data_IF_816033729646
#
_entry.id   IF_816033729646
#
_cell.length_a   1.000
_cell.length_b   1.000
_cell.length_c   1.000
_cell.angle_alpha   90.00
_cell.angle_beta   90.00
_cell.angle_gamma   90.00
#
_symmetry.space_group_name_H-M   'P 1'
#
loop_
_entity.id
_entity.type
_entity.pdbx_description
1 polymer ?
#
# COMPACT_ATOMS: atom_id res chain seq x y z
N UNK A 1 -20.96 34.12 -7.40
CA UNK A 1 -19.48 33.59 -8.48
C UNK A 1 -18.89 33.87 -7.12
N UNK A 2 -18.44 32.81 -5.89
CA UNK A 2 -17.70 32.98 -4.68
C UNK A 2 -16.14 32.51 -5.38
N UNK A 3 -15.47 33.86 -5.62
CA UNK A 3 -14.25 33.93 -5.99
C UNK A 3 -13.52 32.85 -5.07
N UNK A 4 -12.48 32.27 -5.27
CA UNK A 4 -11.77 31.25 -4.90
C UNK A 4 -10.29 32.37 -3.89
N UNK A 5 -10.18 32.08 -3.12
CA UNK A 5 -9.45 32.72 -2.27
C UNK A 5 -8.01 32.67 -2.45
N UNK A 6 -6.98 33.01 -3.43
CA UNK A 6 -6.06 32.91 -4.34
C UNK A 6 -4.72 33.51 -3.09
N UNK A 7 -3.63 33.16 -2.67
CA UNK A 7 -2.72 33.87 -1.73
C UNK A 7 -1.36 32.83 -2.72
N UNK A 8 0.02 34.25 -2.84
CA UNK A 8 1.28 33.63 -2.88
C UNK A 8 2.26 33.26 -1.94
N UNK A 9 2.20 32.02 -1.60
CA UNK A 9 3.52 31.78 -0.56
C UNK A 9 4.60 31.01 -0.46
N UNK A 10 4.94 30.90 0.00
CA UNK A 10 6.62 29.75 -0.10
C UNK A 10 6.17 28.70 0.64
N UNK A 11 6.91 27.77 0.72
CA UNK A 11 6.36 26.18 0.76
C UNK A 11 7.54 26.02 1.30
N UNK A 12 7.64 25.26 2.97
CA UNK A 12 8.18 25.22 3.97
C UNK A 12 9.24 23.49 4.11
N UNK A 13 8.04 22.99 3.45
CA UNK A 13 8.61 21.58 4.09
C UNK A 13 7.50 20.45 3.35
N UNK A 14 7.43 19.17 3.58
CA UNK A 14 7.08 18.01 2.84
C UNK A 14 6.07 17.40 3.89
N UNK A 15 4.88 17.73 3.19
CA UNK A 15 3.78 16.54 3.99
C UNK A 15 2.68 16.30 2.88
N UNK A 16 1.98 15.59 3.67
CA UNK A 16 1.17 14.41 3.34
C UNK A 16 0.12 15.16 2.60
N UNK A 17 -0.10 14.88 0.97
CA UNK A 17 -0.46 15.35 0.12
C UNK A 17 -0.14 16.57 -0.72
N UNK A 18 1.37 16.49 -0.28
CA UNK A 18 2.09 18.24 -0.95
C UNK A 18 3.24 18.65 0.03
N UNK A 19 3.05 20.20 0.32
CA UNK A 19 4.25 20.76 1.40
C UNK A 19 2.87 21.49 2.32
N UNK A 20 3.56 22.13 2.92
CA UNK A 20 2.99 23.03 3.72
C UNK A 20 3.68 24.62 3.96
N UNK A 21 2.91 25.55 3.90
CA UNK A 21 3.39 27.19 3.87
C UNK A 21 2.57 27.56 4.78
N UNK A 22 2.44 28.85 4.94
CA UNK A 22 1.49 29.44 5.97
C UNK A 22 1.05 31.05 5.38
N UNK A 23 -0.45 31.06 5.32
CA UNK A 23 -1.44 32.18 4.72
C UNK A 23 -0.50 33.41 5.36
N UNK A 24 -1.04 34.64 4.83
CA UNK A 24 -0.59 35.72 5.40
C UNK A 24 -0.94 36.28 7.00
N UNK A 25 -2.28 35.62 7.29
CA UNK A 25 -2.53 35.65 8.93
C UNK A 25 -2.02 34.33 9.72
N UNK A 26 -0.92 33.83 8.98
CA UNK A 26 -0.48 32.74 9.74
C UNK A 26 -0.62 31.37 10.08
N UNK A 27 -1.73 31.26 9.19
CA UNK A 27 -2.25 29.70 9.33
C UNK A 27 -1.44 28.93 8.29
N UNK A 28 -1.81 27.63 8.62
CA UNK A 28 -0.99 26.80 8.04
C UNK A 28 -1.62 26.35 6.58
N UNK A 29 -0.88 26.11 5.65
CA UNK A 29 -1.79 25.50 4.51
C UNK A 29 -1.29 24.27 4.10
N UNK A 30 -2.06 23.43 4.11
CA UNK A 30 -1.54 22.22 2.74
C UNK A 30 -1.72 22.22 1.57
N UNK A 31 -0.53 22.67 0.94
CA UNK A 31 -0.88 23.03 -0.73
C UNK A 31 -0.35 21.92 -1.76
N UNK A 32 -1.31 21.65 -1.98
CA UNK A 32 -1.50 20.26 -3.53
C UNK A 32 -0.13 20.54 -4.21
N UNK A 33 0.37 19.50 -5.16
CA UNK A 33 1.14 20.00 -6.14
C UNK A 33 2.15 21.04 -6.43
N UNK A 34 2.63 21.49 -4.76
CA UNK A 34 3.79 21.97 -4.46
C UNK A 34 4.79 21.16 -3.86
N UNK A 35 6.22 21.46 -4.11
CA UNK A 35 7.50 21.01 -3.31
C UNK A 35 7.74 22.00 -2.19
N UNK A 36 8.59 21.09 -1.81
CA UNK A 36 9.75 22.03 -0.39
C UNK A 36 10.48 23.07 -0.82
N UNK A 37 10.37 24.40 -0.79
CA UNK A 37 11.13 25.69 -1.14
C UNK A 37 10.71 26.25 -2.66
N UNK A 38 9.33 25.95 -2.81
CA UNK A 38 8.76 26.59 -3.62
C UNK A 38 7.89 27.90 -3.06
N UNK A 39 7.70 28.80 -4.39
CA UNK A 39 7.05 30.27 -4.22
C UNK A 39 6.23 29.73 -5.01
N UNK A 40 4.29 29.74 -4.58
CA UNK A 40 3.45 29.23 -5.30
C UNK A 40 2.45 30.19 -5.28
N UNK A 41 1.72 30.26 -6.48
CA UNK A 41 0.11 30.85 -6.00
C UNK A 41 -1.14 29.72 -5.69
N UNK A 42 -1.63 29.64 -4.63
CA UNK A 42 -2.07 28.91 -4.39
C UNK A 42 -4.01 29.24 -3.84
N UNK A 43 -4.72 27.90 -4.88
CA UNK A 43 -6.37 28.12 -4.63
C UNK A 43 -6.64 27.47 -3.12
N UNK A 44 -7.05 28.27 -2.27
CA UNK A 44 -7.61 27.64 -1.05
C UNK A 44 -9.15 27.06 -1.49
N UNK A 45 -8.80 25.55 -1.13
CA UNK A 45 -10.10 24.70 -1.23
C UNK A 45 -10.91 24.39 -0.06
N UNK A 46 -10.36 24.91 1.39
CA UNK A 46 -10.93 24.81 2.49
C UNK A 46 -10.47 24.96 3.26
N UNK A 47 -10.60 25.82 4.51
CA UNK A 47 -10.37 26.38 5.90
C UNK A 47 -11.28 25.87 6.56
N UNK A 48 -10.48 25.83 7.48
CA UNK A 48 -10.92 25.15 9.46
C UNK A 48 -9.90 26.48 10.17
N UNK A 49 -10.84 26.04 11.22
CA UNK A 49 -9.63 27.06 12.45
C UNK A 49 -8.49 26.85 12.78
N UNK A 50 -8.10 26.04 12.20
CA UNK A 50 -6.81 25.32 12.78
C UNK A 50 -5.67 25.29 11.18
N UNK A 51 -6.35 24.99 10.40
CA UNK A 51 -5.24 24.81 8.99
C UNK A 51 -6.60 25.19 7.77
N UNK A 52 -5.16 25.61 6.77
CA UNK A 52 -6.44 25.28 5.16
C UNK A 52 -5.44 24.15 4.47
N UNK A 53 -6.48 24.32 3.54
CA UNK A 53 -6.06 23.46 1.79
C UNK A 53 -6.42 23.85 0.79
N UNK A 54 -4.74 24.01 0.23
CA UNK A 54 -5.34 24.47 -1.09
C UNK A 54 -4.33 23.42 -2.45
N UNK A 55 -4.96 24.13 -3.54
CA UNK A 55 -3.77 23.67 -5.33
C UNK A 55 -3.29 24.49 -5.14
N UNK A 56 -1.71 24.26 -5.53
CA UNK A 56 -0.79 25.05 -6.66
C UNK A 56 -1.20 25.43 -7.94
N UNK A 57 -1.84 26.62 -8.21
CA UNK A 57 -2.11 27.25 -9.47
C UNK A 57 -1.15 27.25 -10.25
N UNK A 58 -0.14 27.70 -10.01
CA UNK A 58 1.23 28.37 -10.60
C UNK A 58 2.82 27.93 -9.90
N UNK A 59 3.06 27.58 -10.68
CA UNK A 59 4.89 27.64 -9.28
C UNK A 59 5.41 29.03 -9.91
N UNK A 60 5.91 29.40 -8.92
CA UNK A 60 6.27 31.38 -9.28
C UNK A 60 8.00 30.58 -9.16
N UNK A 61 8.59 30.04 -8.58
CA UNK A 61 9.80 29.88 -8.34
C UNK A 61 9.69 28.14 -8.02
N UNK A 62 10.49 27.24 -8.71
CA UNK A 62 10.13 26.05 -8.75
C UNK A 62 11.53 25.43 -7.84
N UNK A 63 10.84 23.74 -7.21
CA UNK A 63 12.61 23.66 -6.60
C UNK A 63 13.60 22.78 -8.00
N UNK A 64 14.73 22.49 -7.50
CA UNK A 64 15.20 21.67 -8.78
C UNK A 64 14.70 20.52 -9.42
N UNK A 65 14.31 19.73 -8.20
CA UNK A 65 14.00 18.49 -8.68
C UNK A 65 12.36 18.33 -9.18
N UNK A 66 11.75 19.78 -9.68
CA UNK A 66 10.64 19.56 -10.80
C UNK A 66 10.34 19.24 -11.47
N UNK A 67 9.66 18.54 -12.22
CA UNK A 67 9.53 17.22 -13.16
C UNK A 67 8.10 17.81 -14.31
N UNK A 68 8.15 17.62 -15.63
CA UNK A 68 6.67 17.61 -15.85
C UNK A 68 6.33 16.24 -16.00
N UNK A 69 5.02 16.12 -15.58
CA UNK A 69 4.22 14.48 -14.64
C UNK A 69 4.53 13.66 -16.30
N UNK A 70 4.88 12.54 -16.37
CA UNK A 70 4.67 11.44 -17.39
C UNK A 70 3.53 10.73 -17.93
N UNK A 71 2.55 10.99 -17.09
CA UNK A 71 1.11 10.85 -16.94
C UNK A 71 0.36 12.04 -17.76
N UNK A 72 -0.67 11.48 -18.70
CA UNK A 72 -1.46 12.40 -19.74
C UNK A 72 -2.66 12.63 -18.50
N UNK A 73 -2.88 12.42 -17.67
CA UNK A 73 -4.26 12.23 -16.79
C UNK A 73 -3.49 13.06 -15.28
N UNK A 74 -1.97 13.43 -14.84
CA UNK A 74 -1.42 14.14 -13.85
C UNK A 74 -1.72 15.68 -13.91
N UNK A 75 -2.27 15.96 -12.86
CA UNK A 75 -2.44 17.72 -12.61
C UNK A 75 -3.45 17.80 -11.86
N UNK A 76 -3.90 18.92 -11.97
CA UNK A 76 -4.78 19.99 -11.66
C UNK A 76 -5.98 19.13 -11.68
N UNK A 77 -7.02 19.24 -10.75
CA UNK A 77 -8.09 18.51 -10.80
C UNK A 77 -8.60 17.52 -11.87
N UNK A 78 -7.34 16.73 -11.72
CA UNK A 78 -7.57 15.49 -12.55
C UNK A 78 -7.33 13.81 -11.62
N UNK A 79 -6.86 12.91 -12.36
CA UNK A 79 -6.92 11.66 -11.73
C UNK A 79 -5.99 11.73 -10.42
N UNK A 80 -6.85 11.05 -9.48
CA UNK A 80 -6.11 11.26 -8.21
C UNK A 80 -5.53 10.08 -7.56
N UNK A 81 -4.68 9.20 -8.59
CA UNK A 81 -4.26 8.43 -8.46
C UNK A 81 -2.43 7.81 -8.01
N UNK A 82 -2.25 9.09 -8.22
CA UNK A 82 -0.37 9.38 -8.18
C UNK A 82 -0.33 11.20 -7.23
N UNK A 83 0.55 11.58 -6.38
CA UNK A 83 0.48 12.84 -6.08
C UNK A 83 1.85 13.10 -5.99
N UNK A 84 2.85 12.34 -6.93
CA UNK A 84 4.36 13.05 -6.64
C UNK A 84 4.70 12.75 -7.91
N UNK A 85 4.50 12.71 -9.44
CA UNK A 85 4.88 12.95 -10.77
C UNK A 85 5.44 14.29 -11.46
N UNK A 86 5.17 15.54 -10.45
CA UNK A 86 5.84 16.63 -10.53
C UNK A 86 6.97 16.47 -9.97
N UNK A 87 7.91 15.91 -9.36
CA UNK A 87 9.38 15.35 -8.36
C UNK A 87 10.05 14.54 -9.38
N UNK A 88 11.44 14.71 -9.68
CA UNK A 88 12.22 13.53 -9.33
C UNK A 88 12.32 12.50 -8.87
N UNK A 89 12.67 11.44 -8.87
CA UNK A 89 12.81 10.25 -8.23
C UNK A 89 13.56 10.81 -7.03
N UNK A 90 14.73 11.16 -7.03
CA UNK A 90 15.41 11.78 -6.00
C UNK A 90 14.42 12.73 -4.96
N UNK A 91 13.73 13.54 -5.30
CA UNK A 91 13.13 14.42 -5.02
C UNK A 91 11.96 13.58 -4.24
N UNK A 92 11.46 12.93 -4.86
CA UNK A 92 10.65 11.98 -4.34
C UNK A 92 10.67 11.24 -3.04
N UNK A 93 12.04 10.07 -3.11
CA UNK A 93 12.29 9.42 -2.27
C UNK A 93 12.50 10.13 -0.70
N UNK A 94 13.55 11.18 -1.24
CA UNK A 94 13.61 12.49 0.60
C UNK A 94 12.54 12.98 0.82
N UNK A 95 11.53 13.43 0.07
CA UNK A 95 10.18 13.84 0.11
C UNK A 95 9.52 12.56 0.76
N UNK A 96 9.18 11.57 0.77
CA UNK A 96 8.83 10.55 1.76
C UNK A 96 9.45 10.04 2.77
N UNK A 97 10.91 9.62 2.75
CA UNK A 97 11.63 9.53 4.06
C UNK A 97 11.08 10.86 4.89
N UNK A 98 11.29 12.18 4.73
CA UNK A 98 10.89 13.34 5.76
C UNK A 98 9.33 13.12 6.08
N UNK A 99 8.45 13.20 5.32
CA UNK A 99 7.14 12.60 5.66
C UNK A 99 6.90 11.51 6.63
N UNK A 100 7.41 10.12 6.64
CA UNK A 100 7.38 9.10 7.17
C UNK A 100 8.51 9.46 8.44
N UNK A 101 9.51 9.84 8.35
CA UNK A 101 10.30 10.63 9.74
C UNK A 101 9.10 11.11 10.71
N UNK A 102 8.53 12.15 10.28
CA UNK A 102 7.64 12.96 11.13
C UNK A 102 6.79 12.42 11.38
N UNK A 103 6.28 11.24 10.71
CA UNK A 103 4.88 10.45 10.80
C UNK A 103 5.13 9.54 12.57
N UNK A 104 6.50 9.03 12.33
CA UNK A 104 7.39 7.86 12.93
C UNK A 104 7.39 8.82 14.87
N UNK A 105 8.01 9.79 14.42
CA UNK A 105 8.28 10.75 15.71
C UNK A 105 7.14 11.04 16.09
N UNK A 106 6.29 12.02 15.76
CA UNK A 106 4.61 12.46 16.30
C UNK A 106 3.83 11.67 16.92
N UNK A 107 3.53 10.50 16.06
CA UNK A 107 2.95 9.73 16.66
C UNK A 107 3.22 8.57 16.70
N UNK A 108 4.06 8.45 16.65
CA UNK A 108 4.99 6.55 17.71
C UNK A 108 6.15 7.03 18.86
N UNK A 109 6.64 8.03 18.79
CA UNK A 109 7.75 8.40 19.56
C UNK A 109 9.00 7.72 19.50
N UNK A 110 9.10 7.30 18.30
CA UNK A 110 10.00 7.06 17.35
C UNK A 110 11.21 7.67 16.40
N UNK A 111 12.18 8.11 17.77
CA UNK A 111 13.42 9.11 16.49
C UNK A 111 14.09 7.99 15.85
N UNK A 112 13.58 8.20 14.54
CA UNK A 112 14.09 7.21 13.25
C UNK A 112 14.20 8.47 12.15
N UNK A 113 15.36 8.39 11.60
CA UNK A 113 15.08 8.87 10.37
C UNK A 113 15.31 7.55 9.26
N UNK A 114 14.28 7.85 8.58
CA UNK A 114 13.89 6.98 7.39
C UNK A 114 14.51 7.45 5.95
N UNK A 115 15.57 6.09 5.94
CA UNK A 115 15.75 5.84 4.27
C UNK A 115 14.87 5.03 3.61
N UNK A 116 14.78 5.42 2.32
CA UNK A 116 13.95 5.10 1.68
C UNK A 116 14.17 4.24 0.09
N UNK A 117 14.10 3.40 0.01
CA UNK A 117 14.86 2.12 -0.59
C UNK A 117 14.17 2.09 -2.26
N UNK A 118 14.58 2.47 -2.77
CA UNK A 118 13.90 2.65 -4.36
C UNK A 118 13.69 1.03 -5.14
N UNK A 119 12.80 0.91 -5.42
CA UNK A 119 12.55 -1.05 -6.13
C UNK A 119 11.86 -0.28 -7.42
N UNK A 120 13.04 -0.77 -8.23
CA UNK A 120 12.58 -0.97 -9.96
C UNK A 120 12.06 0.56 -10.30
N UNK A 121 11.66 0.22 -11.52
CA UNK A 121 11.27 1.04 -12.53
C UNK A 121 9.60 1.48 -11.87
N UNK A 122 9.28 2.79 -11.89
CA UNK A 122 7.92 3.42 -11.48
C UNK A 122 6.61 2.90 -12.67
N UNK A 123 7.64 2.90 -14.59
CA UNK A 123 6.42 2.77 -15.69
C UNK A 123 5.97 1.44 -15.65
N UNK A 124 4.87 0.45 -15.47
CA UNK A 124 4.43 -0.54 -15.84
C UNK A 124 4.80 -1.63 -14.58
N UNK A 125 5.11 -0.93 -13.34
CA UNK A 125 5.47 -1.47 -12.07
C UNK A 125 3.90 -2.09 -11.18
N UNK A 126 2.84 -1.72 -11.60
CA UNK A 126 1.55 -1.95 -10.77
C UNK A 126 0.62 -2.97 -11.61
N UNK A 127 0.81 -4.17 -10.85
CA UNK A 127 0.31 -5.43 -11.51
C UNK A 127 -1.50 -5.18 -11.28
N UNK A 128 -1.95 -4.45 -10.29
CA UNK A 128 -3.49 -4.49 -10.23
C UNK A 128 -3.87 -2.45 -10.16
N UNK A 129 -5.15 -2.68 -10.70
CA UNK A 129 -5.97 -1.25 -10.50
C UNK A 129 -7.00 -1.45 -10.77
N UNK A 130 -8.21 -1.22 -9.77
CA UNK A 130 -9.38 -0.93 -9.65
C UNK A 130 -9.72 0.11 -10.27
N UNK A 131 -10.89 0.44 -11.27
CA UNK A 131 -11.34 1.52 -12.01
C UNK A 131 -12.72 1.37 -11.40
N UNK A 132 -13.59 2.66 -11.84
CA UNK A 132 -15.17 2.57 -11.60
C UNK A 132 -15.29 2.61 -13.58
N UNK A 133 -16.70 2.28 -13.58
CA UNK A 133 -17.12 2.38 -15.37
C UNK A 133 -18.11 3.49 -15.18
N UNK A 134 -17.72 4.65 -16.23
CA UNK A 134 -18.56 5.79 -16.31
C UNK A 134 -19.85 5.78 -17.03
N UNK A 135 -20.83 6.41 -17.44
CA UNK A 135 -21.97 6.29 -18.30
C UNK A 135 -21.44 5.99 -19.65
N UNK A 136 -20.45 6.13 -20.07
CA UNK A 136 -20.32 5.54 -21.39
C UNK A 136 -19.76 4.28 -21.47
N UNK A 137 -19.65 3.62 -20.96
CA UNK A 137 -18.49 2.64 -20.64
C UNK A 137 -16.93 2.40 -20.39
N UNK A 138 -16.61 3.79 -19.80
CA UNK A 138 -15.43 3.55 -20.10
C UNK A 138 -14.68 3.70 -18.69
N UNK A 139 -13.10 3.34 -18.33
CA UNK A 139 -12.57 3.01 -17.17
C UNK A 139 -12.27 5.11 -16.59
N UNK A 140 -12.48 4.62 -15.83
CA UNK A 140 -12.35 5.98 -14.65
C UNK A 140 -11.92 5.91 -13.50
N UNK A 141 -11.02 6.73 -12.98
CA UNK A 141 -10.62 6.92 -11.52
C UNK A 141 -11.15 8.46 -11.19
N UNK A 142 -11.51 8.27 -9.55
CA UNK A 142 -11.90 9.72 -8.75
C UNK A 142 -11.20 10.50 -9.30
N UNK A 143 -11.37 11.85 -9.42
CA UNK A 143 -10.74 12.90 -9.69
C UNK A 143 -10.44 13.07 -7.82
N UNK A 144 -9.19 13.60 -7.42
CA UNK A 144 -8.90 13.91 -5.81
C UNK A 144 -10.00 14.75 -5.34
N UNK A 145 -10.22 14.57 -4.28
CA UNK A 145 -11.57 15.62 -3.31
C UNK A 145 -12.75 15.48 -4.24
N UNK A 146 -12.97 15.00 -5.14
CA UNK A 146 -14.33 15.37 -6.13
C UNK A 146 -15.14 14.01 -6.11
N UNK A 147 -16.54 13.77 -6.33
CA UNK A 147 -17.32 12.84 -6.98
C UNK A 147 -16.77 12.75 -8.85
N UNK A 148 -16.73 13.32 -9.00
CA UNK A 148 -16.61 12.84 -10.62
C UNK A 148 -15.61 12.46 -10.88
N UNK A 149 -15.59 11.12 -11.80
CA UNK A 149 -14.84 10.71 -12.37
C UNK A 149 -13.80 11.44 -13.48
N UNK A 150 -12.24 11.08 -13.51
CA UNK A 150 -11.36 11.17 -14.41
C UNK A 150 -12.03 9.83 -15.65
N UNK A 151 -11.92 10.35 -16.79
CA UNK A 151 -11.88 9.11 -17.66
C UNK A 151 -10.36 8.84 -18.43
N UNK A 152 -10.00 7.51 -18.02
CA UNK A 152 -8.58 7.21 -18.52
C UNK A 152 -8.23 6.31 -19.99
N UNK A 153 -7.43 7.24 -20.37
CA UNK A 153 -6.95 6.31 -21.38
C UNK A 153 -6.09 5.80 -21.71
N UNK A 154 -5.19 5.48 -20.84
CA UNK A 154 -3.78 4.92 -20.02
C UNK A 154 -3.69 4.81 -18.34
N UNK A 155 -2.53 4.41 -17.94
CA UNK A 155 -2.06 4.54 -16.55
C UNK A 155 -0.87 4.57 -16.70
N UNK A 156 -0.08 4.99 -16.38
CA UNK A 156 1.42 5.20 -16.49
C UNK A 156 2.41 4.10 -15.80
N UNK A 157 1.67 3.58 -14.03
CA UNK A 157 1.92 2.81 -13.16
C UNK A 157 1.64 1.07 -13.64
N UNK A 158 0.65 1.33 -14.49
CA UNK A 158 -0.07 -0.11 -14.61
C UNK A 158 0.84 -0.93 -15.95
N UNK A 159 0.71 -2.16 -15.56
CA UNK A 159 1.46 -3.10 -16.22
C UNK A 159 1.26 -3.29 -18.06
N UNK A 160 2.09 -2.67 -18.69
CA UNK A 160 1.87 -2.68 -20.30
C UNK A 160 0.78 -3.30 -21.19
N UNK A 161 1.32 -4.96 -20.62
CA UNK A 161 -0.03 -5.72 -21.00
C UNK A 161 -1.29 -5.60 -20.73
N UNK A 162 -1.77 -4.90 -20.05
CA UNK A 162 -2.68 -4.54 -19.22
C UNK A 162 -3.66 -3.13 -20.24
N UNK A 163 -2.74 -2.12 -20.53
CA UNK A 163 -2.94 -1.56 -21.06
C UNK A 163 -4.60 -1.25 -22.41
N UNK A 164 -4.39 -2.32 -23.09
CA UNK A 164 -5.60 -2.91 -23.83
C UNK A 164 -7.31 -2.78 -22.92
N UNK A 165 -7.17 -2.63 -22.02
CA UNK A 165 -8.48 -2.44 -21.13
C UNK A 165 -8.82 -1.02 -21.05
N UNK A 166 -8.45 -0.15 -20.98
CA UNK A 166 -8.63 1.77 -21.58
C UNK A 166 -9.51 1.92 -22.91
N UNK A 167 -9.18 0.83 -23.78
CA UNK A 167 -10.04 0.91 -24.99
C UNK A 167 -11.07 0.12 -25.26
N UNK A 168 -11.36 -0.82 -23.96
CA UNK A 168 -12.94 -1.43 -23.98
C UNK A 168 -13.71 -0.79 -23.29
N UNK A 169 -14.83 -1.23 -24.08
CA UNK A 169 -16.43 -0.51 -23.11
C UNK A 169 -16.80 -1.95 -22.33
N UNK A 170 -16.93 -1.41 -21.05
CA UNK A 170 -17.14 -2.32 -19.50
C UNK A 170 -18.80 -2.04 -19.20
N UNK A 171 -19.35 -2.63 -18.38
CA UNK A 171 -20.60 -2.51 -17.79
C UNK A 171 -20.80 -0.97 -17.25
N UNK A 172 -21.59 -0.40 -17.64
CA UNK A 172 -21.92 0.88 -16.66
C UNK A 172 -22.03 0.77 -15.33
N UNK A 173 -21.68 1.50 -14.74
CA UNK A 173 -21.80 1.58 -12.98
C UNK A 173 -21.13 0.62 -12.17
N UNK A 174 -20.32 -0.28 -13.38
CA UNK A 174 -19.54 -1.86 -12.27
C UNK A 174 -18.26 -0.55 -11.94
N UNK A 175 -17.66 -1.60 -11.13
CA UNK A 175 -15.93 -1.41 -10.46
C UNK A 175 -15.57 -2.97 -11.45
N UNK A 176 -14.39 -2.43 -11.82
CA UNK A 176 -13.13 -3.06 -12.96
C UNK A 176 -11.73 -3.22 -12.18
N UNK A 177 -11.71 -4.36 -11.74
CA UNK A 177 -10.33 -4.61 -11.18
C UNK A 177 -9.38 -4.94 -11.98
N UNK A 178 -8.60 -4.39 -12.52
CA UNK A 178 -7.55 -5.04 -14.13
C UNK A 178 -6.51 -5.68 -13.18
N UNK A 179 -6.05 -7.20 -13.35
CA UNK A 179 -4.52 -7.98 -12.83
C UNK A 179 -4.11 -8.62 -13.91
N UNK A 180 -3.04 -7.77 -13.88
CA UNK A 180 -1.54 -8.25 -14.83
C UNK A 180 -0.83 -9.10 -14.06
N UNK A 181 -0.85 -10.32 -12.99
CA UNK A 181 -0.24 -10.85 -12.24
C UNK A 181 0.65 -11.99 -12.54
N UNK A 182 1.54 -11.96 -12.21
CA UNK A 182 2.83 -12.73 -13.13
C UNK A 182 2.88 -12.74 -14.64
N UNK A 183 3.00 -14.03 -15.35
CA UNK A 183 3.14 -14.03 -16.45
C UNK A 183 2.12 -14.52 -17.64
N UNK A 184 0.88 -14.64 -16.79
CA UNK A 184 -0.09 -15.12 -16.96
C UNK A 184 -0.71 -13.93 -17.70
N UNK A 185 -1.81 -14.37 -18.97
CA UNK A 185 -2.70 -13.17 -19.55
C UNK A 185 -3.70 -12.14 -18.81
N UNK A 186 -3.29 -11.14 -18.26
CA UNK A 186 -4.24 -10.08 -18.07
C UNK A 186 -5.83 -10.18 -18.25
N UNK A 187 -6.43 -10.09 -17.17
CA UNK A 187 -7.53 -10.78 -16.86
C UNK A 187 -8.74 -9.06 -16.07
N UNK A 188 -9.90 -8.87 -16.07
CA UNK A 188 -10.38 -8.13 -15.25
C UNK A 188 -11.85 -8.58 -14.56
N UNK A 189 -11.57 -8.20 -13.36
CA UNK A 189 -12.84 -8.74 -12.30
C UNK A 189 -13.71 -7.75 -12.59
N UNK A 190 -14.92 -7.93 -12.44
CA UNK A 190 -16.10 -6.75 -12.93
C UNK A 190 -17.24 -7.10 -11.73
N UNK A 191 -17.07 -6.33 -11.13
CA UNK A 191 -18.06 -6.31 -10.17
C UNK A 191 -19.66 -5.21 -10.30
N UNK A 192 -20.53 -5.82 -10.56
CA UNK A 192 -21.88 -5.11 -10.38
C UNK A 192 -22.70 -5.09 -9.31
N UNK A 193 -23.34 -4.31 -8.81
CA UNK A 193 -24.38 -4.36 -7.75
C UNK A 193 -25.36 -5.19 -7.65
N UNK A 194 -25.37 -6.45 -7.01
CA UNK A 194 -26.81 -6.90 -7.04
C UNK A 194 -26.15 -7.92 -8.32
N UNK A 195 -25.17 -8.14 -8.80
CA UNK A 195 -25.02 -8.78 -9.91
C UNK A 195 -23.66 -9.95 -9.39
N UNK A 196 -23.50 -11.32 -9.72
CA UNK A 196 -22.58 -11.99 -9.72
C UNK A 196 -21.21 -11.34 -10.16
N UNK A 197 -20.47 -11.28 -9.72
CA UNK A 197 -18.76 -11.10 -10.20
C UNK A 197 -18.64 -11.72 -11.69
N UNK A 198 -18.03 -11.25 -12.83
CA UNK A 198 -17.87 -11.61 -13.51
C UNK A 198 -16.22 -11.32 -13.96
N UNK A 199 -15.67 -12.36 -14.45
CA UNK A 199 -14.44 -12.37 -14.84
C UNK A 199 -14.42 -12.20 -16.62
N UNK A 200 -13.49 -11.05 -16.67
CA UNK A 200 -13.53 -11.09 -18.29
C UNK A 200 -11.91 -10.56 -18.77
N UNK A 201 -11.51 -11.18 -20.22
CA UNK A 201 -10.71 -10.61 -20.95
C UNK A 201 -10.50 -9.24 -21.55
N UNK A 202 -9.30 -8.57 -21.13
CA UNK A 202 -8.93 -6.92 -21.36
C UNK A 202 -9.40 -6.42 -22.93
N UNK A 203 -10.26 -7.38 -23.51
CA UNK A 203 -11.32 -7.39 -24.85
C UNK A 203 -13.02 -6.95 -24.15
N UNK A 204 -13.38 -7.46 -23.17
CA UNK A 204 -15.06 -7.72 -22.76
C UNK A 204 -15.20 -8.72 -22.69
N UNK A 205 -14.88 -9.63 -22.97
CA UNK A 205 -15.09 -11.14 -23.31
C UNK A 205 -15.49 -11.97 -21.99
N UNK A 206 -16.80 -12.80 -21.93
CA UNK A 206 -16.50 -13.28 -20.20
C UNK A 206 -15.40 -14.50 -20.05
N UNK A 207 -15.32 -14.60 -19.33
CA UNK A 207 -14.34 -15.78 -19.03
C UNK A 207 -14.93 -16.82 -18.24
N UNK A 208 -14.12 -18.00 -18.12
CA UNK A 208 -14.51 -18.91 -16.57
C UNK A 208 -15.00 -18.73 -15.46
N UNK A 209 -15.60 -18.71 -14.64
CA UNK A 209 -15.48 -18.04 -13.43
C UNK A 209 -14.21 -18.93 -12.41
N UNK A 210 -14.24 -19.47 -12.41
CA UNK A 210 -12.78 -20.45 -12.11
C UNK A 210 -11.47 -19.67 -12.50
N UNK A 211 -11.56 -18.41 -12.88
CA UNK A 211 -10.23 -17.74 -13.45
C UNK A 211 -9.43 -17.43 -12.00
N UNK A 212 -8.41 -17.65 -12.47
CA UNK A 212 -7.21 -17.85 -10.99
C UNK A 212 -6.08 -16.62 -11.72
N UNK A 213 -5.06 -16.11 -11.03
CA UNK A 213 -4.19 -15.29 -11.71
C UNK A 213 -2.79 -16.78 -11.09
N UNK A 214 -2.19 -16.53 -11.96
CA UNK A 214 -0.40 -17.95 -11.55
C UNK A 214 0.59 -16.59 -11.89
N UNK A 215 1.43 -16.38 -10.35
CA UNK A 215 2.38 -15.99 -10.22
C UNK A 215 3.43 -17.04 -9.93
N UNK A 216 4.15 -16.94 -10.87
CA UNK A 216 5.67 -17.41 -10.49
C UNK A 216 6.50 -16.89 -9.51
N UNK A 217 7.15 -17.47 -8.52
CA UNK A 217 8.03 -16.27 -7.62
C UNK A 217 8.83 -17.61 -6.68
N UNK A 218 10.04 -17.67 -6.96
CA UNK A 218 10.93 -18.43 -6.04
C UNK A 218 10.90 -20.05 -6.67
N UNK A 219 10.67 -20.21 -8.08
CA UNK A 219 9.93 -21.67 -8.33
C UNK A 219 8.88 -21.93 -7.45
N UNK A 220 8.16 -21.34 -7.37
CA UNK A 220 6.85 -21.62 -6.82
C UNK A 220 5.62 -20.84 -7.52
N UNK A 221 4.86 -21.75 -7.79
CA UNK A 221 3.10 -20.64 -8.63
C UNK A 221 1.99 -20.46 -7.64
N UNK A 222 1.81 -19.38 -7.35
CA UNK A 222 1.19 -18.99 -6.36
C UNK A 222 0.14 -19.10 -7.29
N UNK A 223 -1.44 -19.51 -6.76
CA UNK A 223 -2.66 -19.25 -7.12
C UNK A 223 -3.41 -18.30 -6.43
N UNK A 224 -3.75 -17.41 -6.84
CA UNK A 224 -4.54 -16.27 -6.66
C UNK A 224 -5.85 -15.94 -7.17
N UNK A 225 -7.03 -16.11 -6.72
CA UNK A 225 -8.11 -15.75 -6.98
C UNK A 225 -8.56 -14.52 -6.98
N UNK A 226 -9.56 -14.49 -7.90
CA UNK A 226 -10.44 -12.81 -8.36
C UNK A 226 -10.13 -12.23 -6.98
N UNK A 227 -11.12 -12.88 -5.85
CA UNK A 227 -10.89 -12.38 -4.66
C UNK A 227 -10.02 -11.76 -3.21
N UNK A 228 -9.17 -12.79 -3.87
CA UNK A 228 -7.97 -12.80 -3.01
C UNK A 228 -7.40 -11.31 -3.22
N UNK A 229 -6.56 -10.98 -2.28
CA UNK A 229 -4.85 -9.93 -2.31
C UNK A 229 -3.77 -10.26 -2.54
N UNK A 230 -3.11 -9.39 -3.50
CA UNK A 230 -1.97 -9.71 -4.35
C UNK A 230 -1.37 -8.55 -3.91
N UNK A 231 0.22 -8.33 -3.81
CA UNK A 231 0.55 -7.10 -3.72
C UNK A 231 0.38 -6.45 -5.23
N UNK A 232 0.67 -5.20 -5.34
CA UNK A 232 0.16 -4.55 -6.28
C UNK A 232 1.64 -4.12 -7.16
N UNK A 233 2.73 -3.60 -6.37
CA UNK A 233 3.63 -3.61 -7.10
C UNK A 233 4.48 -5.30 -7.74
N UNK A 234 4.69 -5.42 -8.76
CA UNK A 234 5.21 -6.43 -9.23
C UNK A 234 6.76 -7.07 -8.96
N UNK A 235 7.38 -6.48 -8.19
CA UNK A 235 8.32 -6.61 -7.20
C UNK A 235 8.39 -7.08 -5.45
N UNK A 236 7.30 -6.09 -5.30
CA UNK A 236 6.44 -6.30 -3.83
C UNK A 236 6.56 -7.78 -3.10
N UNK A 237 6.45 -9.03 -3.99
CA UNK A 237 6.35 -10.49 -3.27
C UNK A 237 7.99 -10.78 -2.72
N UNK A 238 8.67 -10.72 -3.71
CA UNK A 238 10.02 -10.56 -3.43
C UNK A 238 10.92 -10.07 -2.60
N UNK A 239 10.50 -8.76 -2.58
CA UNK A 239 11.29 -7.45 -1.72
C UNK A 239 10.73 -8.09 -0.07
N UNK A 240 9.65 -8.07 0.36
CA UNK A 240 9.19 -7.99 1.15
C UNK A 240 9.11 -9.25 2.07
N UNK A 241 9.23 -10.63 1.34
CA UNK A 241 9.46 -12.23 1.38
C UNK A 241 10.85 -12.17 2.23
N UNK A 242 11.95 -11.70 1.51
CA UNK A 242 13.09 -11.69 1.67
C UNK A 242 13.83 -10.79 2.82
N UNK A 243 12.88 -9.54 2.92
CA UNK A 243 13.40 -9.10 4.12
C UNK A 243 12.68 -9.81 5.88
N UNK A 244 11.23 -10.58 5.17
CA UNK A 244 10.40 -11.16 6.52
C UNK A 244 11.34 -12.16 7.03
N UNK A 245 12.10 -12.92 5.75
CA UNK A 245 12.77 -14.25 5.87
C UNK A 245 14.26 -13.72 6.93
N UNK A 246 14.68 -12.41 6.24
CA UNK A 246 15.96 -12.12 6.87
C UNK A 246 15.98 -11.43 8.26
N UNK A 247 14.49 -11.08 8.74
CA UNK A 247 14.17 -11.18 9.89
C UNK A 247 14.03 -11.91 10.97
N UNK A 248 13.61 -12.88 10.59
CA UNK A 248 13.21 -14.53 10.95
C UNK A 248 14.40 -15.38 11.45
N UNK A 249 15.58 -15.00 10.50
CA UNK A 249 16.83 -15.83 10.34
C UNK A 249 17.53 -15.03 11.54
N UNK A 250 17.54 -13.73 11.90
CA UNK A 250 17.66 -13.57 13.18
C UNK A 250 17.48 -14.00 14.43
N UNK A 251 16.56 -14.42 14.44
CA UNK A 251 16.01 -15.22 15.67
C UNK A 251 15.88 -17.09 15.39
N UNK A 252 16.90 -17.93 14.99
CA UNK A 252 16.84 -19.01 15.00
C UNK A 252 15.94 -20.48 15.75
N UNK A 253 15.51 -21.08 15.43
CA UNK A 253 15.03 -21.89 15.98
C UNK A 253 13.52 -21.51 16.38
N UNK A 254 12.78 -20.59 16.17
CA UNK A 254 11.80 -19.67 16.81
C UNK A 254 10.91 -20.41 15.69
N UNK A 255 9.38 -20.36 16.06
CA UNK A 255 8.02 -21.22 15.67
C UNK A 255 7.61 -20.08 15.27
N UNK A 256 6.94 -19.77 13.74
CA UNK A 256 6.45 -18.47 13.11
C UNK A 256 5.14 -18.59 13.13
N UNK A 257 4.32 -17.50 13.62
CA UNK A 257 3.11 -17.18 13.54
C UNK A 257 2.68 -15.88 12.10
N UNK A 258 2.51 -16.05 11.68
CA UNK A 258 2.02 -15.71 10.24
C UNK A 258 0.67 -14.90 10.28
N UNK A 259 0.58 -13.36 10.49
CA UNK A 259 -1.33 -12.92 10.91
C UNK A 259 -1.41 -12.15 9.73
N UNK A 260 -2.38 -12.30 9.38
CA UNK A 260 -2.96 -11.57 8.24
C UNK A 260 -2.86 -12.36 6.65
N UNK A 261 -2.04 -13.55 6.58
CA UNK A 261 -1.17 -14.38 6.08
C UNK A 261 -1.58 -14.07 4.24
N UNK A 262 -2.98 -13.63 3.97
CA UNK A 262 -3.32 -13.81 2.63
C UNK A 262 -3.32 -15.20 2.36
N UNK A 263 -2.77 -14.86 0.71
CA UNK A 263 -2.56 -16.75 0.32
C UNK A 263 -1.26 -17.37 0.77
N UNK A 264 -1.04 -16.65 1.64
CA UNK A 264 0.42 -17.69 2.13
C UNK A 264 1.58 -16.93 1.76
N UNK A 265 1.90 -15.67 1.30
CA UNK A 265 2.89 -15.59 0.38
C UNK A 265 4.56 -15.65 1.61
N UNK A 266 4.04 -14.93 2.98
CA UNK A 266 5.53 -15.41 3.67
C UNK A 266 5.46 -16.66 4.55
N UNK A 267 4.31 -17.13 4.40
CA UNK A 267 4.20 -18.83 5.02
C UNK A 267 5.27 -19.62 4.23
N UNK A 268 5.19 -19.10 2.92
CA UNK A 268 5.82 -20.27 1.89
C UNK A 268 7.37 -19.55 1.90
N UNK A 269 7.89 -18.21 1.91
CA UNK A 269 8.79 -18.04 2.29
C UNK A 269 9.80 -18.67 3.43
N UNK A 270 9.13 -18.58 4.14
CA UNK A 270 9.74 -18.42 5.61
C UNK A 270 9.99 -20.63 5.65
N UNK A 271 8.90 -21.26 5.35
CA UNK A 271 9.01 -22.76 5.34
C UNK A 271 10.16 -23.43 4.51
N UNK A 272 10.20 -22.65 3.15
CA UNK A 272 11.16 -22.66 2.19
C UNK A 272 12.49 -22.31 2.68
N UNK A 273 13.00 -21.18 3.58
CA UNK A 273 14.19 -20.88 4.14
C UNK A 273 14.07 -21.65 5.23
N UNK A 274 13.83 -22.62 5.79
CA UNK A 274 13.84 -23.93 6.88
C UNK A 274 13.42 -23.81 8.25
N UNK A 275 12.41 -22.86 8.10
CA UNK A 275 10.79 -22.50 9.51
C UNK A 275 10.93 -23.78 9.49
N UNK A 276 10.66 -24.66 10.88
CA UNK A 276 9.98 -26.20 11.11
C UNK A 276 8.48 -26.07 11.10
N UNK A 277 8.24 -24.97 12.02
CA UNK A 277 6.90 -24.56 12.17
C UNK A 277 6.02 -23.52 11.77
N UNK A 278 5.10 -23.04 11.11
CA UNK A 278 4.53 -21.98 10.48
C UNK A 278 3.04 -22.21 10.68
N UNK A 279 2.69 -21.08 11.60
CA UNK A 279 1.14 -20.89 11.65
C UNK A 279 0.55 -19.70 11.08
N UNK A 280 -0.71 -19.78 10.37
CA UNK A 280 -1.31 -18.64 9.42
C UNK A 280 -2.40 -18.48 9.92
N UNK A 281 -2.57 -17.14 9.85
CA UNK A 281 -4.17 -16.99 10.07
C UNK A 281 -4.73 -15.66 9.29
N UNK A 282 -5.62 -16.03 8.86
CA UNK A 282 -6.11 -15.68 7.45
C UNK A 282 -8.16 -15.97 7.67
N UNK A 283 -8.85 -14.25 7.87
CA UNK A 283 -9.96 -14.37 7.41
C UNK A 283 -11.38 -14.38 6.12
N UNK A 284 -10.18 -13.96 5.57
CA UNK A 284 -11.13 -14.01 3.93
C UNK A 284 -11.29 -15.33 3.10
N UNK A 285 -12.62 -16.05 3.12
CA UNK A 285 -12.38 -17.69 2.50
C UNK A 285 -12.30 -17.82 1.39
N UNK A 286 -11.32 -16.64 0.19
CA UNK A 286 -10.55 -17.02 -0.77
C UNK A 286 -9.32 -17.12 -0.96
N UNK A 287 -8.52 -16.22 0.37
CA UNK A 287 -7.22 -15.98 0.40
C UNK A 287 -7.01 -17.90 1.03
N UNK A 288 -8.20 -17.69 2.68
CA UNK A 288 -7.70 -19.15 2.71
C UNK A 288 -7.91 -20.29 2.00
N UNK A 289 -8.58 -20.34 0.66
CA UNK A 289 -8.20 -21.14 -0.08
C UNK A 289 -7.20 -21.57 -0.81
N UNK A 290 -7.09 -20.47 -0.95
CA UNK A 290 -5.60 -20.50 -2.06
C UNK A 290 -4.09 -20.57 -1.14
N UNK A 291 -4.40 -20.15 0.18
CA UNK A 291 -3.31 -20.01 0.96
C UNK A 291 -2.66 -22.24 1.16
N UNK A 292 -4.54 -22.39 1.20
CA UNK A 292 -4.20 -24.05 1.32
C UNK A 292 -3.80 -24.87 0.31
N UNK A 293 -4.18 -24.09 -1.06
CA UNK A 293 -3.48 -24.55 -2.09
C UNK A 293 -1.94 -24.48 -2.61
N UNK A 294 -1.73 -23.26 -2.28
CA UNK A 294 -0.28 -22.42 -2.49
C UNK A 294 0.26 -23.70 -1.53
N UNK A 295 0.04 -23.52 -0.36
CA UNK A 295 1.21 -24.26 0.49
C UNK A 295 0.69 -26.38 1.01
N UNK A 296 0.15 -26.72 -0.28
CA UNK A 296 -0.17 -28.02 -0.18
C UNK A 296 1.06 -28.97 -0.08
N UNK A 297 0.96 -30.02 0.85
CA UNK A 297 2.27 -30.95 0.65
C UNK A 297 3.33 -30.28 1.98
N UNK A 298 2.99 -29.14 2.30
CA UNK A 298 4.28 -28.77 2.89
C UNK A 298 3.67 -28.80 4.34
N UNK A 299 4.39 -29.73 5.07
CA UNK A 299 4.00 -30.65 6.49
C UNK A 299 4.18 -29.41 7.52
N UNK A 300 5.45 -28.48 7.84
CA UNK A 300 5.51 -27.68 8.58
C UNK A 300 4.42 -26.43 8.12
N UNK A 301 3.59 -26.21 7.74
CA UNK A 301 2.87 -25.02 7.68
C UNK A 301 1.31 -25.62 8.21
N UNK A 302 0.82 -24.63 8.97
CA UNK A 302 -0.87 -24.90 10.06
C UNK A 302 -1.29 -23.63 8.67
N UNK A 303 -2.82 -23.67 7.93
CA UNK A 303 -3.37 -22.82 8.04
C UNK A 303 -4.91 -22.50 8.50
N UNK A 304 -4.95 -21.58 9.05
CA UNK A 304 -6.13 -21.41 10.07
C UNK A 304 -6.97 -20.41 10.09
N UNK A 305 -8.02 -20.73 9.20
CA UNK A 305 -9.27 -19.85 8.83
C UNK A 305 -9.82 -19.04 10.36
N UNK A 306 -8.93 -17.90 10.33
CA UNK A 306 -9.38 -17.26 11.07
C UNK A 306 -9.38 -15.63 11.79
N UNK A 307 -10.15 -15.20 12.45
CA UNK A 307 -10.15 -13.69 12.38
C UNK A 307 -8.54 -13.30 13.27
N UNK A 308 -7.98 -12.23 12.75
CA UNK A 308 -6.73 -11.51 13.63
C UNK A 308 -7.46 -10.90 14.90
N UNK A 309 -7.78 -11.38 16.31
CA UNK A 309 -8.35 -10.94 17.42
C UNK A 309 -7.61 -11.52 18.56
N UNK A 310 -7.76 -11.17 19.71
CA UNK A 310 -6.93 -11.55 20.67
C UNK A 310 -7.60 -13.04 21.45
N UNK A 311 -8.87 -13.00 21.54
CA UNK A 311 -9.39 -14.54 21.63
C UNK A 311 -8.98 -15.48 20.63
N UNK A 312 -8.90 -15.38 19.46
CA UNK A 312 -8.13 -16.04 18.16
C UNK A 312 -6.60 -16.45 18.23
N UNK A 313 -5.90 -15.27 18.80
CA UNK A 313 -4.47 -15.50 18.95
C UNK A 313 -4.17 -16.43 20.39
N UNK A 314 -4.78 -16.33 21.30
CA UNK A 314 -4.31 -16.91 22.60
C UNK A 314 -4.08 -18.33 22.51
N UNK A 315 -5.11 -19.12 21.87
CA UNK A 315 -4.66 -20.42 21.70
C UNK A 315 -3.07 -21.32 21.33
N UNK A 316 -3.20 -19.76 20.01
CA UNK A 316 -2.23 -20.20 18.82
C UNK A 316 -0.42 -19.90 19.57
N UNK A 317 -0.96 -18.54 19.74
CA UNK A 317 0.34 -18.12 20.21
C UNK A 317 1.31 -18.65 21.27
N UNK A 318 2.77 -18.82 21.27
CA UNK A 318 3.40 -19.23 22.33
C UNK A 318 4.86 -18.56 22.92
N UNK A 319 5.13 -18.78 23.59
CA UNK A 319 6.34 -17.77 24.16
C UNK A 319 7.52 -18.29 23.39
N UNK A 320 8.49 -17.31 22.93
CA UNK A 320 9.38 -17.23 21.69
C UNK A 320 9.06 -17.46 20.51
N UNK A 321 7.54 -17.48 20.34
CA UNK A 321 7.27 -17.19 18.90
C UNK A 321 7.64 -16.21 18.43
N UNK A 322 8.76 -16.42 16.67
CA UNK A 322 8.37 -15.19 16.19
C UNK A 322 6.91 -14.83 15.60
N UNK A 323 6.59 -13.71 15.36
CA UNK A 323 5.29 -13.11 14.61
C UNK A 323 5.75 -12.16 13.50
N UNK A 324 4.96 -12.45 12.36
CA UNK A 324 4.80 -11.80 11.05
C UNK A 324 3.86 -11.14 10.86
N UNK A 325 3.23 -10.32 10.55
CA UNK A 325 2.05 -9.78 10.06
C UNK A 325 1.76 -8.30 8.98
N UNK A 326 0.87 -8.51 8.38
CA UNK A 326 0.74 -7.65 7.16
C UNK A 326 -0.71 -7.20 7.67
N UNK A 327 -0.63 -6.08 8.36
CA UNK A 327 -2.36 -6.14 8.57
C UNK A 327 -3.02 -4.99 7.51
N UNK A 328 -4.33 -4.85 7.05
CA UNK A 328 -4.70 -4.07 6.43
C UNK A 328 -4.44 -2.33 7.00
N UNK A 329 -4.45 -1.40 6.20
CA UNK A 329 -4.49 0.16 6.45
C UNK A 329 -4.92 0.38 8.02
N UNK A 330 -6.05 -0.24 8.45
CA UNK A 330 -5.64 0.26 9.82
C UNK A 330 -5.31 -0.01 10.66
N UNK A 331 -4.34 -1.41 10.47
CA UNK A 331 -3.53 -1.47 11.49
C UNK A 331 -3.51 -2.75 12.48
N UNK A 332 -3.41 -3.16 13.31
CA UNK A 332 -3.42 -4.17 14.32
C UNK A 332 -4.73 -3.69 14.81
N UNK A 333 -5.65 -4.97 14.90
CA UNK A 333 -6.93 -4.85 15.48
C UNK A 333 -6.78 -4.91 17.31
N UNK A 334 -7.67 -4.05 17.65
CA UNK A 334 -7.42 -3.54 19.28
C UNK A 334 -7.16 -4.70 20.14
N UNK A 335 -6.52 -4.61 20.88
CA UNK A 335 -5.94 -6.04 21.71
C UNK A 335 -5.26 -6.85 21.09
N UNK A 336 -5.04 -6.69 19.89
CA UNK A 336 -3.20 -7.79 19.71
C UNK A 336 -1.96 -7.13 19.91
N UNK A 337 -1.86 -6.22 19.72
CA UNK A 337 -0.59 -6.07 20.73
C UNK A 337 -0.17 -6.27 22.46
N UNK A 338 -1.57 -6.20 23.26
CA UNK A 338 -1.71 -6.71 24.21
C UNK A 338 -1.14 -8.35 24.39
N UNK A 339 -2.09 -9.27 23.12
CA UNK A 339 -2.07 -10.37 23.44
C UNK A 339 -0.22 -10.62 22.74
N UNK A 340 -0.03 -10.34 21.90
CA UNK A 340 1.30 -10.77 21.48
C UNK A 340 2.36 -10.25 23.19
N UNK A 341 2.26 -9.54 23.80
CA UNK A 341 3.06 -9.34 25.01
C UNK A 341 2.62 -10.07 25.85
N UNK A 342 1.23 -10.65 26.15
CA UNK A 342 0.69 -11.58 27.24
C UNK A 342 1.31 -12.84 27.10
N UNK A 343 1.61 -13.40 25.63
CA UNK A 343 2.08 -14.58 25.06
C UNK A 343 3.46 -15.01 25.36
N UNK A 344 4.27 -13.80 25.33
CA UNK A 344 5.66 -13.47 25.53
C UNK A 344 6.58 -14.45 24.54
N UNK A 345 5.66 -13.52 23.09
CA UNK A 345 6.66 -13.10 21.43
C UNK A 345 7.59 -12.90 21.34
N UNK A 346 8.86 -13.57 20.83
CA UNK A 346 10.22 -12.62 20.86
C UNK A 346 10.41 -11.90 20.40
N UNK A 347 9.88 -11.42 18.57
CA UNK A 347 9.75 -10.63 17.77
C UNK A 347 8.60 -10.80 17.16
N UNK A 348 8.52 -9.32 16.56
CA UNK A 348 7.37 -8.85 15.72
C UNK A 348 8.06 -8.46 14.32
N UNK A 349 7.51 -8.94 13.34
CA UNK A 349 8.18 -8.53 11.84
C UNK A 349 6.91 -7.71 11.98
N UNK A 350 6.72 -6.70 11.13
CA UNK A 350 5.55 -5.51 10.83
C UNK A 350 6.11 -5.35 9.67
N UNK A 351 5.09 -5.64 8.72
CA UNK A 351 4.94 -5.00 7.34
C UNK A 351 3.70 -3.98 7.37
N UNK A 352 4.25 -2.87 6.49
CA UNK A 352 2.66 -1.47 7.04
C UNK A 352 2.74 -0.77 5.62
N UNK A 353 1.75 -0.74 5.01
CA UNK A 353 1.67 0.45 3.54
C UNK A 353 1.15 1.67 3.96
N UNK A 354 1.32 1.81 5.52
CA UNK A 354 0.82 3.85 6.38
C UNK A 354 1.48 3.60 7.21
N UNK A 355 2.50 4.65 7.01
CA UNK A 355 3.42 5.17 8.48
C UNK A 355 2.83 5.54 9.58
N UNK A 356 1.86 6.30 9.24
CA UNK A 356 0.75 6.46 10.64
C UNK A 356 0.65 5.72 11.27
N UNK A 357 -0.20 4.31 11.12
CA UNK A 357 -0.70 3.22 11.67
C UNK A 357 0.29 2.37 11.61
N UNK A 358 1.44 2.21 11.31
CA UNK A 358 2.45 1.58 11.95
C UNK A 358 2.72 2.18 13.00
N UNK A 359 3.10 3.58 12.87
CA UNK A 359 4.17 4.70 14.36
C UNK A 359 3.37 4.15 15.23
N UNK A 360 1.60 4.23 15.16
CA UNK A 360 0.90 4.03 16.14
C UNK A 360 0.67 2.97 16.97
N UNK A 361 0.80 1.82 15.93
CA UNK A 361 0.67 0.49 16.48
C UNK A 361 2.38 -0.46 17.07
N UNK A 362 3.30 0.88 16.49
CA UNK A 362 5.04 0.48 16.99
C UNK A 362 4.73 0.76 18.30
N UNK A 363 4.13 2.59 18.70
CA UNK A 363 3.76 2.59 20.15
C UNK A 363 2.68 2.00 21.40
N UNK A 364 2.07 1.12 20.95
CA UNK A 364 1.52 0.20 21.33
C UNK A 364 2.04 -1.08 21.42
N UNK A 365 2.95 -1.42 20.36
CA UNK A 365 3.52 -2.60 20.86
C UNK A 365 4.89 -2.55 22.50
N UNK A 366 5.34 -0.89 22.06
CA UNK A 366 6.77 -0.49 23.11
C UNK A 366 5.59 -0.54 24.67
N UNK A 367 4.27 0.01 24.48
CA UNK A 367 3.55 -0.18 26.13
C UNK A 367 3.49 -1.50 26.36
N UNK A 368 3.90 -2.88 25.77
CA UNK A 368 3.60 -4.08 25.95
C UNK A 368 5.30 -4.84 26.01
N UNK A 369 5.98 -4.05 25.85
CA UNK A 369 7.60 -4.59 26.07
C UNK A 369 8.68 -4.77 24.76
N UNK A 370 7.84 -4.31 23.74
CA UNK A 370 8.87 -4.49 22.23
C UNK A 370 9.80 -3.30 22.18
N UNK A 371 10.46 -3.31 21.80
CA UNK A 371 11.54 -2.21 21.46
C UNK A 371 11.96 -2.69 19.61
N UNK A 372 11.79 -1.56 19.16
CA UNK A 372 12.14 -1.46 17.61
C UNK A 372 13.61 -1.92 17.34
N UNK A 373 14.13 -2.92 16.37
CA UNK A 373 15.57 -2.96 16.68
C UNK A 373 15.81 -2.67 14.95
N UNK A 374 15.24 -2.39 14.20
CA UNK A 374 14.92 -2.62 12.60
C UNK A 374 13.54 -1.62 12.12
N UNK A 375 14.10 -0.38 10.91
CA UNK A 375 13.14 -0.15 10.74
C UNK A 375 13.48 0.10 8.93
N UNK A 376 12.88 -0.27 8.32
CA UNK A 376 12.84 -0.13 6.36
C UNK A 376 12.03 0.38 5.85
N UNK A 377 12.26 1.00 4.73
CA UNK A 377 11.11 1.27 3.97
C UNK A 377 11.43 1.63 2.43
N UNK A 378 10.38 0.91 1.40
CA UNK A 378 10.38 0.72 0.19
C UNK A 378 9.92 1.54 -0.57
N UNK A 379 10.08 1.56 -1.50
CA UNK A 379 9.04 2.64 -2.46
C UNK A 379 8.47 1.33 -3.81
N UNK A 380 8.00 0.74 -3.12
CA UNK A 380 6.80 0.23 -3.82
C UNK A 380 5.35 0.74 -4.19
N UNK A 381 5.14 2.01 -4.13
CA UNK A 381 3.92 2.91 -4.35
C UNK A 381 4.95 3.98 -5.37
N UNK A 382 5.65 3.98 -6.49
CA UNK A 382 6.19 5.46 -7.36
C UNK A 382 5.26 6.25 -7.44
N UNK A 383 5.77 7.10 -7.53
CA UNK A 383 4.72 8.34 -7.79
C UNK A 383 3.75 9.03 -6.60
N UNK A 384 3.63 7.86 -5.90
CA UNK A 384 2.40 8.17 -4.76
C UNK A 384 3.22 8.70 -3.44
N UNK A 385 2.62 9.18 -2.27
CA UNK A 385 2.36 9.50 -1.15
C UNK A 385 2.55 8.14 -0.16
N UNK A 386 3.12 6.87 -0.48
CA UNK A 386 3.13 5.72 0.08
C UNK A 386 4.24 5.05 -0.03
N UNK A 387 4.77 4.45 1.00
CA UNK A 387 5.67 3.59 1.51
C UNK A 387 5.48 2.40 1.69
N UNK A 388 6.24 1.52 1.88
CA UNK A 388 5.90 0.17 2.11
C UNK A 388 7.35 -0.16 3.03
N UNK A 389 6.78 -0.36 4.86
CA UNK A 389 7.92 -0.29 5.89
C UNK A 389 7.76 -2.13 6.34
N UNK A 390 8.98 -2.24 6.69
CA UNK A 390 8.92 -3.46 7.40
C UNK A 390 9.80 -3.19 8.70
N UNK A 391 9.32 -3.21 9.70
CA UNK A 391 9.98 -2.93 10.95
C UNK A 391 9.90 -4.51 11.79
N UNK A 392 11.10 -4.44 12.31
CA UNK A 392 11.44 -5.67 13.82
C UNK A 392 11.52 -5.05 14.85
N UNK A 393 10.69 -5.63 15.58
CA UNK A 393 10.70 -5.33 17.33
C UNK A 393 11.40 -6.56 17.85
N UNK A 394 12.08 -6.56 19.10
CA UNK A 394 12.04 -7.57 19.65
C UNK A 394 11.78 -7.08 21.08
N UNK A 395 11.37 -8.04 21.96
CA UNK A 395 10.93 -8.28 23.05
C UNK A 395 12.62 -7.53 24.34
N UNK A 396 12.24 -6.55 24.67
CA UNK A 396 13.06 -6.11 25.84
C UNK A 396 13.30 -7.08 27.34
#
# INVERSE_FOLDING_TARGET
MSGFDEEVLDTLRPALGGAVGHLGDGTAVFVRHALEGERVRVRINERTAKFARGDALEILSAHPGRVKAPCPHAGLDRCGGCDLQHADEATQVAWKARVASDQLRRLGGVEHEVEVISVGEARGSRSRLRCLVDNEGRLALRRVRRHDPEVLTTCWLLDERAQIAFSTRWPRGAEVEIRALGEGEPFAVVRLPGRPTEIRDLEGRVLHPDTVSRVDLDSHVFTVSPDSFWQSHHLAPEVLSDRVVEAWREAPGARVVDLYSGVGLFAHALERAGASEVVTLESSPSAVRDARENLRGRRGVKVLARRVEPRTLAPVLREGDVVVCDPPRTGLARGVAQALGQAGVARVVYVSCDGATLARDIRALSQVGYVPRSLESFDLFPLTEHLEFVAVLDRG
#
